data_IF_476135666346
#
_entry.id   IF_476135666346
#
_cell.length_a   1.000
_cell.length_b   1.000
_cell.length_c   1.000
_cell.angle_alpha   90.00
_cell.angle_beta   90.00
_cell.angle_gamma   90.00
#
_symmetry.space_group_name_H-M   'P 1'
#
loop_
_entity.id
_entity.type
_entity.pdbx_description
1 polymer ?
#
# COMPACT_ATOMS: atom_id res chain seq x y z
N UNK A 1 -13.80 -5.83 -8.11
CA UNK A 1 -13.05 -4.85 -7.47
C UNK A 1 -12.76 -3.60 -7.75
N UNK A 2 -13.24 -3.46 -8.98
CA UNK A 2 -12.63 -1.59 -9.72
C UNK A 2 -13.64 -0.98 -8.93
N UNK A 3 -15.25 -1.08 -8.52
CA UNK A 3 -16.23 -0.38 -7.90
C UNK A 3 -15.51 0.09 -6.36
N UNK A 4 -15.27 -0.92 -6.19
CA UNK A 4 -14.27 -1.43 -4.64
C UNK A 4 -13.08 -0.24 -4.35
N UNK A 5 -12.04 -0.30 -5.47
CA UNK A 5 -10.77 0.35 -5.05
C UNK A 5 -11.44 2.14 -5.38
N UNK A 6 -12.64 2.03 -6.31
CA UNK A 6 -12.80 3.24 -6.55
C UNK A 6 -13.78 4.52 -5.17
N UNK A 7 -14.22 3.20 -4.43
CA UNK A 7 -14.69 4.06 -3.06
C UNK A 7 -13.56 4.01 -2.20
N UNK A 8 -12.95 3.20 -2.28
CA UNK A 8 -11.76 3.50 -1.10
C UNK A 8 -10.75 4.48 -1.59
N UNK A 9 -10.33 4.66 -2.93
CA UNK A 9 -9.97 6.15 -3.32
C UNK A 9 -10.85 7.38 -2.68
N UNK A 10 -11.75 7.27 -3.22
CA UNK A 10 -12.84 8.75 -2.70
C UNK A 10 -12.68 8.76 -1.06
N UNK A 11 -12.68 7.64 -0.29
CA UNK A 11 -13.43 7.74 1.21
C UNK A 11 -12.21 7.86 1.85
N UNK A 12 -10.85 7.15 1.54
CA UNK A 12 -9.54 7.04 2.77
C UNK A 12 -8.29 7.01 1.93
N UNK A 13 -8.33 8.10 0.74
CA UNK A 13 -6.95 8.57 -0.26
C UNK A 13 -6.61 9.37 0.02
N UNK A 14 -5.76 10.66 0.74
CA UNK A 14 -5.78 11.75 0.74
C UNK A 14 -4.22 11.77 0.43
N UNK A 15 -3.86 12.89 -0.45
CA UNK A 15 -2.36 12.57 -1.22
C UNK A 15 -1.69 11.22 -1.54
N UNK A 16 -2.07 10.26 -1.84
CA UNK A 16 -1.69 8.88 -2.18
C UNK A 16 -1.79 7.98 -1.17
N UNK A 17 -1.91 8.62 0.19
CA UNK A 17 -1.36 7.95 1.33
C UNK A 17 -3.29 7.13 1.93
N UNK A 18 -3.16 6.69 2.55
CA UNK A 18 -4.72 5.84 3.00
C UNK A 18 -4.65 5.57 4.78
N UNK A 19 -6.08 6.22 4.91
CA UNK A 19 -6.48 6.19 6.06
C UNK A 19 -7.32 4.81 6.69
N UNK A 20 -6.79 3.92 7.79
CA UNK A 20 -7.97 3.02 7.84
C UNK A 20 -8.95 3.89 8.95
N UNK A 21 -10.39 3.49 8.81
CA UNK A 21 -11.20 3.85 9.75
C UNK A 21 -11.22 2.98 11.02
N UNK A 22 -10.99 3.47 12.11
CA UNK A 22 -11.25 2.63 13.49
C UNK A 22 -12.70 2.97 13.93
N UNK A 23 -14.05 2.38 14.12
CA UNK A 23 -14.80 2.57 14.97
C UNK A 23 -14.58 2.93 16.36
N UNK A 24 -13.57 2.13 17.22
CA UNK A 24 -13.07 2.82 18.41
C UNK A 24 -11.51 2.87 18.60
N UNK A 25 -11.03 3.99 19.59
CA UNK A 25 -9.86 4.66 19.56
C UNK A 25 -9.89 5.86 19.02
N UNK A 26 -9.35 6.93 19.38
CA UNK A 26 -9.20 8.44 18.79
C UNK A 26 -8.98 8.64 17.62
N UNK A 27 -9.88 8.37 16.63
CA UNK A 27 -9.46 8.55 15.20
C UNK A 27 -8.93 9.91 14.77
N UNK A 28 -9.02 10.88 15.81
CA UNK A 28 -9.15 12.53 15.45
C UNK A 28 -7.05 12.48 15.51
N UNK A 29 -6.62 11.48 16.22
CA UNK A 29 -5.29 11.46 16.58
C UNK A 29 -4.58 9.84 14.97
N UNK A 30 -5.56 9.90 14.34
CA UNK A 30 -4.88 8.80 13.22
C UNK A 30 -4.00 9.26 12.02
N UNK A 31 -2.95 8.83 11.71
CA UNK A 31 -2.13 9.72 10.60
C UNK A 31 -2.62 7.86 9.74
N UNK A 32 -1.58 8.86 8.58
CA UNK A 32 -2.48 7.91 7.39
C UNK A 32 -1.41 6.56 7.39
N UNK A 33 -1.87 5.32 7.16
CA UNK A 33 -2.01 4.00 7.62
C UNK A 33 -0.61 3.76 6.37
N UNK A 34 0.63 3.16 6.98
CA UNK A 34 1.33 3.33 5.63
C UNK A 34 1.78 1.70 5.23
N UNK A 35 1.02 0.77 5.83
CA UNK A 35 1.22 -0.77 5.47
C UNK A 35 0.19 -0.42 4.39
N UNK A 36 -1.28 -0.17 4.50
CA UNK A 36 -2.53 0.21 3.53
C UNK A 36 -2.12 0.76 2.65
N UNK A 37 -1.57 2.00 2.42
CA UNK A 37 -0.82 2.83 1.27
C UNK A 37 0.12 1.70 1.01
N UNK A 38 0.79 0.99 1.40
CA UNK A 38 2.01 0.32 0.26
C UNK A 38 0.83 -0.88 -0.11
N UNK A 39 0.15 -1.72 0.91
CA UNK A 39 -0.86 -2.29 -0.16
C UNK A 39 -1.75 -2.18 -1.65
N UNK A 40 -2.05 -0.58 -1.44
CA UNK A 40 -2.47 -0.29 -2.35
C UNK A 40 -1.93 0.31 -3.48
N UNK A 41 -0.57 0.58 -3.47
CA UNK A 41 0.57 0.82 -4.14
C UNK A 41 0.79 -0.81 -5.23
N UNK A 42 0.87 -1.77 -4.00
CA UNK A 42 0.99 -3.34 -4.96
C UNK A 42 0.13 -3.48 -5.49
N UNK A 43 -1.15 -3.16 -5.42
CA UNK A 43 -2.66 -3.11 -6.11
C UNK A 43 -2.56 -2.77 -7.41
N UNK A 44 -2.10 -1.22 -7.26
CA UNK A 44 -1.91 -0.25 -8.54
C UNK A 44 -1.08 -1.14 -9.25
N UNK A 45 0.30 -1.63 -9.02
CA UNK A 45 1.09 -2.14 -9.73
C UNK A 45 0.88 -3.54 -10.51
N UNK A 46 0.19 -4.03 -9.75
CA UNK A 46 -0.70 -5.21 -10.64
C UNK A 46 -1.44 -4.89 -11.40
N UNK A 47 -2.81 -4.36 -11.57
CA UNK A 47 -3.21 -3.50 -12.21
C UNK A 47 -2.72 -3.06 -13.24
N UNK A 48 -1.62 -2.43 -13.66
CA UNK A 48 -0.79 -2.08 -14.65
C UNK A 48 -1.17 -0.70 -14.53
N UNK A 49 -1.42 0.16 -13.09
CA UNK A 49 -1.61 1.69 -13.06
C UNK A 49 0.46 1.39 -12.36
N UNK A 50 0.99 2.14 -13.31
CA UNK A 50 2.61 2.10 -13.01
C UNK A 50 2.60 3.21 -11.92
N UNK A 51 2.14 4.65 -12.63
CA UNK A 51 2.32 5.70 -12.06
C UNK A 51 1.52 5.87 -10.87
N UNK A 52 0.63 5.74 -10.56
CA UNK A 52 -0.47 5.60 -9.14
C UNK A 52 0.60 4.58 -8.39
N UNK A 53 1.11 3.41 -8.57
CA UNK A 53 1.65 2.56 -7.82
C UNK A 53 3.08 3.29 -7.42
N UNK A 54 3.73 4.35 -8.23
CA UNK A 54 4.94 4.92 -8.03
C UNK A 54 4.35 5.93 -7.36
N UNK A 55 3.29 6.78 -7.29
CA UNK A 55 3.02 7.84 -6.80
C UNK A 55 2.78 7.40 -5.13
N UNK A 56 2.65 6.46 -4.96
CA UNK A 56 2.19 5.61 -3.61
C UNK A 56 3.26 5.76 -3.12
N UNK A 57 3.87 4.82 -3.04
CA UNK A 57 5.43 4.41 -2.98
C UNK A 57 6.54 5.34 -2.93
N UNK A 58 6.70 6.80 -3.60
CA UNK A 58 7.26 7.83 -2.95
C UNK A 58 6.71 8.58 -2.00
N UNK A 59 5.00 8.49 -1.78
CA UNK A 59 4.58 9.57 -0.83
C UNK A 59 5.25 8.91 0.51
N UNK A 60 5.03 7.16 0.90
CA UNK A 60 5.31 6.72 1.59
C UNK A 60 6.93 6.61 2.26
N UNK A 61 7.54 6.53 1.17
CA UNK A 61 8.81 6.96 1.40
C UNK A 61 9.60 7.95 2.55
N UNK A 62 8.91 9.14 2.03
CA UNK A 62 8.78 10.50 2.77
C UNK A 62 9.23 10.49 4.00
N UNK A 63 8.69 9.18 4.69
CA UNK A 63 8.38 8.82 6.36
C UNK A 63 9.09 7.98 6.82
N UNK A 64 10.49 7.77 5.98
CA UNK A 64 11.48 6.44 6.50
C UNK A 64 12.66 7.59 7.07
N UNK A 65 13.37 7.04 8.48
CA UNK A 65 14.86 7.80 8.90
C UNK A 65 15.35 7.26 7.90
N UNK A 66 16.90 7.59 8.20
CA UNK A 66 18.01 7.55 7.72
C UNK A 66 18.27 5.94 7.92
N UNK A 67 18.08 5.03 8.28
CA UNK A 67 18.10 3.51 8.06
C UNK A 67 17.52 2.92 7.43
N UNK A 68 16.28 3.62 7.08
CA UNK A 68 14.89 3.56 5.58
C UNK A 68 14.08 2.90 6.41
N UNK A 69 13.93 3.39 8.12
CA UNK A 69 13.27 2.27 9.09
C UNK A 69 11.56 3.51 8.71
N UNK A 70 10.71 2.50 8.96
CA UNK A 70 8.95 3.35 9.00
C UNK A 70 8.58 2.96 10.21
N UNK A 71 7.36 4.07 10.37
CA UNK A 71 6.28 3.42 11.69
C UNK A 71 5.12 3.00 11.50
N UNK A 72 4.02 2.98 11.94
CA UNK A 72 2.71 2.59 11.23
C UNK A 72 2.26 3.22 10.64
N UNK A 73 2.19 4.43 11.24
CA UNK A 73 1.08 5.27 10.99
C UNK A 73 2.27 6.90 10.32
N UNK A 74 1.51 7.88 9.92
CA UNK A 74 2.29 9.21 9.00
C UNK A 74 1.18 9.99 10.06
N UNK A 75 1.60 11.23 10.39
CA UNK A 75 1.37 12.45 10.56
C UNK A 75 1.54 13.29 9.26
N UNK A 76 0.69 13.48 8.23
CA UNK A 76 0.87 13.95 6.73
C UNK A 76 1.07 15.57 7.10
N UNK A 77 0.57 16.24 8.23
CA UNK A 77 0.65 17.34 7.92
C UNK A 77 1.63 18.05 8.55
N UNK A 78 2.45 16.87 9.64
CA UNK A 78 3.87 17.75 10.66
C UNK A 78 4.94 17.06 9.66
N UNK A 79 4.48 16.00 8.84
CA UNK A 79 5.26 15.22 8.36
C UNK A 79 6.63 14.15 9.32
N UNK A 80 5.52 14.01 10.16
CA UNK A 80 6.45 12.81 11.66
C UNK A 80 5.93 11.60 11.50
N UNK A 81 6.95 10.54 11.94
CA UNK A 81 6.41 9.51 12.29
C UNK A 81 5.36 9.34 13.31
N UNK A 82 4.46 8.38 13.37
CA UNK A 82 3.24 7.45 14.21
C UNK A 82 3.22 6.52 14.49
N UNK A 83 2.59 6.30 15.67
CA UNK A 83 2.28 5.04 16.55
C UNK A 83 4.06 4.09 16.58
N UNK A 84 3.59 2.12 16.38
CA UNK A 84 4.59 1.12 16.55
C UNK A 84 5.34 2.09 15.71
N UNK A 85 7.09 1.80 16.37
CA UNK A 85 8.03 2.02 15.38
C UNK A 85 9.85 0.66 16.24
N UNK A 86 9.79 0.55 15.42
CA UNK A 86 9.90 0.03 13.44
C UNK A 86 8.84 -0.85 13.44
N UNK A 87 7.82 -0.67 12.37
CA UNK A 87 6.65 -1.16 12.42
C UNK A 87 6.66 -2.38 10.96
N UNK A 88 7.13 -3.70 11.29
CA UNK A 88 7.23 -4.51 10.45
C UNK A 88 6.37 -5.27 8.93
N UNK A 89 5.03 -4.76 9.17
CA UNK A 89 3.87 -5.36 8.34
C UNK A 89 4.55 -3.54 6.94
N UNK A 90 4.57 -2.74 8.13
CA UNK A 90 4.88 -1.59 6.97
C UNK A 90 6.42 -1.74 6.00
N UNK A 91 7.22 -2.31 6.44
CA UNK A 91 8.67 -2.37 5.92
C UNK A 91 8.39 -4.20 4.85
N UNK A 92 7.41 -4.66 4.99
CA UNK A 92 7.20 -6.44 4.80
C UNK A 92 6.26 -5.70 3.12
N UNK A 93 5.13 -5.10 3.54
CA UNK A 93 4.28 -4.52 2.06
C UNK A 93 5.07 -3.70 1.69
N UNK A 94 5.84 -2.55 2.15
CA UNK A 94 6.94 -1.38 1.27
C UNK A 94 7.67 -2.21 0.29
N UNK A 95 8.42 -3.87 0.57
CA UNK A 95 9.26 -4.80 -0.35
C UNK A 95 8.83 -4.89 -0.89
N UNK A 96 7.12 -5.68 -0.70
CA UNK A 96 6.24 -6.47 -1.84
C UNK A 96 5.33 -5.16 -2.68
N UNK A 97 5.40 -4.36 -2.15
CA UNK A 97 4.84 -2.96 -3.22
C UNK A 97 5.78 -2.53 -4.25
N UNK A 98 7.42 -2.15 -3.98
CA UNK A 98 8.32 -2.12 -4.57
C UNK A 98 8.88 -3.00 -5.83
N UNK A 99 8.69 -4.23 -5.18
CA UNK A 99 9.17 -5.70 -5.88
C UNK A 99 7.76 -5.41 -7.09
N UNK A 100 6.50 -5.65 -6.75
CA UNK A 100 5.55 -5.59 -7.41
C UNK A 100 5.86 -4.58 -8.56
N UNK A 101 5.92 -3.72 -8.14
CA UNK A 101 5.83 -2.08 -9.61
C UNK A 101 7.29 -2.62 -10.36
N UNK A 102 8.75 -2.98 -9.60
CA UNK A 102 9.53 -3.38 -10.71
C UNK A 102 9.56 -4.11 -11.42
N UNK A 103 8.63 -5.66 -11.30
CA UNK A 103 7.99 -6.98 -11.56
C UNK A 103 7.15 -6.14 -13.09
N UNK A 104 6.10 -5.70 -12.98
CA UNK A 104 5.26 -4.99 -13.90
C UNK A 104 6.13 -4.18 -14.68
N UNK A 105 6.86 -3.32 -14.25
CA UNK A 105 7.80 -2.33 -15.19
C UNK A 105 9.06 -3.38 -16.40
N UNK A 106 9.07 -4.30 -15.69
CA UNK A 106 9.89 -5.44 -16.42
C UNK A 106 8.76 -6.53 -17.60
N UNK A 107 7.25 -6.19 -17.39
CA UNK A 107 6.75 -7.11 -17.76
C UNK A 107 6.34 -8.51 -17.44
N UNK A 108 6.50 -8.34 -16.03
CA UNK A 108 6.58 -9.85 -15.59
C UNK A 108 4.98 -9.73 -14.82
N UNK A 109 4.15 -10.61 -15.11
CA UNK A 109 2.36 -10.71 -14.72
C UNK A 109 2.77 -11.09 -13.48
N UNK A 110 2.49 -10.93 -12.56
CA UNK A 110 2.65 -11.58 -10.61
C UNK A 110 0.97 -12.12 -10.30
N UNK A 111 -0.10 -11.92 -11.10
CA UNK A 111 -1.18 -12.42 -10.65
C UNK A 111 -1.21 -13.78 -10.42
N UNK A 112 -1.41 -14.47 -9.01
CA UNK A 112 -1.99 -15.59 -9.41
C UNK A 112 -3.08 -16.00 -10.34
N UNK A 113 -2.55 -17.06 -11.39
CA UNK A 113 -3.38 -17.60 -12.11
C UNK A 113 -4.62 -18.66 -11.44
N UNK A 114 -5.57 -18.68 -11.24
CA UNK A 114 -6.73 -19.72 -10.79
C UNK A 114 -6.31 -20.81 -11.66
N UNK A 115 -5.59 -21.72 -11.13
CA UNK A 115 -6.07 -23.02 -11.75
C UNK A 115 -6.97 -23.92 -12.15
N UNK A 116 -7.60 -23.54 -13.64
CA UNK A 116 -8.50 -24.21 -13.90
C UNK A 116 -9.07 -25.63 -13.60
N UNK A 117 -10.06 -26.06 -12.82
CA UNK A 117 -10.42 -27.57 -12.36
C UNK A 117 -10.82 -28.20 -14.11
N UNK A 118 -9.25 -28.49 -14.72
CA UNK A 118 -9.72 -29.47 -16.07
C UNK A 118 -8.58 -30.70 -15.83
N UNK A 119 -8.31 -30.88 -15.12
CA UNK A 119 -7.02 -32.15 -14.92
C UNK A 119 -7.84 -32.91 -13.79
N UNK A 120 -9.13 -33.14 -13.79
CA UNK A 120 -9.52 -34.00 -13.39
C UNK A 120 -10.61 -34.85 -14.21
N UNK A 121 -10.26 -35.19 -15.60
CA UNK A 121 -10.90 -36.26 -16.14
C UNK A 121 -9.87 -36.69 -17.47
N UNK A 122 -9.01 -37.48 -17.13
CA UNK A 122 -8.04 -38.62 -17.46
C UNK A 122 -7.63 -39.89 -17.34
#
# INVERSE_FOLDING_TARGET
MRATIHELETRHCREQLYWRQLEEYDARKEGAFLAGSCWMAHYYAVAGDLAKSRAILDAVARFQNDLGYFSEEADVAKGLMLGNFAQSFVHSSFICAANGLTKAQAGIDTRVRSRNATEAVS
#
